data_IF_838714674146
#
_entry.id   IF_838714674146
#
_cell.length_a   1.000
_cell.length_b   1.000
_cell.length_c   1.000
_cell.angle_alpha   90.00
_cell.angle_beta   90.00
_cell.angle_gamma   90.00
#
_symmetry.space_group_name_H-M   'P 1'
#
loop_
_entity.id
_entity.type
_entity.pdbx_description
1 polymer ?
#
# COMPACT_ATOMS: atom_id res chain seq x y z
N UNK A 1 -34.56 -48.80 29.07
CA UNK A 1 -35.55 -47.49 28.59
C UNK A 1 -34.08 -46.64 29.24
N UNK A 2 -32.84 -46.76 28.03
CA UNK A 2 -32.32 -45.58 28.08
C UNK A 2 -32.28 -44.20 26.89
N UNK A 3 -32.49 -43.37 27.78
CA UNK A 3 -32.64 -42.09 27.33
C UNK A 3 -31.23 -41.64 26.78
N UNK A 4 -30.35 -41.92 25.12
CA UNK A 4 -29.30 -40.86 24.91
C UNK A 4 -29.02 -39.55 24.57
N UNK A 5 -28.77 -38.44 25.41
CA UNK A 5 -28.86 -37.25 25.78
C UNK A 5 -27.44 -36.57 24.66
N UNK A 6 -28.37 -36.42 23.24
CA UNK A 6 -27.62 -35.61 22.51
C UNK A 6 -27.51 -34.28 22.88
N UNK A 7 -25.66 -34.01 22.97
CA UNK A 7 -24.73 -32.55 23.30
C UNK A 7 -24.81 -31.93 22.22
N UNK A 8 -25.62 -30.79 21.85
CA UNK A 8 -25.50 -30.03 20.27
C UNK A 8 -24.07 -29.10 20.92
N UNK A 9 -22.95 -29.45 20.50
CA UNK A 9 -21.89 -28.43 20.32
C UNK A 9 -22.12 -27.39 19.43
N UNK A 10 -22.68 -26.21 19.88
CA UNK A 10 -22.51 -24.90 19.27
C UNK A 10 -20.77 -24.41 18.39
N UNK A 11 -20.40 -25.00 18.16
CA UNK A 11 -19.46 -23.90 17.06
C UNK A 11 -19.66 -22.08 16.98
N UNK A 12 -19.51 -21.89 17.89
CA UNK A 12 -19.11 -20.26 17.63
C UNK A 12 -18.41 -19.85 16.91
N UNK A 13 -18.32 -19.87 15.54
CA UNK A 13 -17.29 -18.72 14.85
C UNK A 13 -16.71 -17.79 15.56
N UNK A 14 -16.28 -17.77 15.86
CA UNK A 14 -15.94 -16.23 16.40
C UNK A 14 -14.94 -15.03 14.95
N UNK A 15 -16.02 -14.26 14.61
CA UNK A 15 -15.62 -13.47 13.48
C UNK A 15 -14.55 -12.47 14.64
N UNK A 16 -13.00 -12.85 14.41
CA UNK A 16 -12.54 -11.59 14.75
C UNK A 16 -12.85 -10.30 14.01
N UNK A 17 -13.46 -9.07 14.80
CA UNK A 17 -13.78 -8.48 14.17
C UNK A 17 -11.72 -7.39 14.81
N UNK A 18 -11.27 -7.09 13.49
CA UNK A 18 -10.47 -6.26 13.69
C UNK A 18 -10.11 -5.09 14.45
N UNK A 19 -10.32 -4.98 15.57
CA UNK A 19 -10.25 -3.83 16.30
C UNK A 19 -9.06 -3.28 15.88
N UNK A 20 -9.01 -1.89 16.09
CA UNK A 20 -7.97 -0.87 15.54
C UNK A 20 -7.36 -0.99 16.76
N UNK A 21 -6.25 -1.28 16.75
CA UNK A 21 -4.81 -0.58 18.06
C UNK A 21 -5.53 0.82 18.74
N UNK A 22 -5.18 0.54 19.89
CA UNK A 22 -5.40 1.81 20.58
C UNK A 22 -4.45 2.38 20.15
N UNK A 23 -4.46 4.40 20.43
CA UNK A 23 -3.36 5.16 20.00
C UNK A 23 -1.92 4.90 20.87
N UNK A 24 -2.17 4.16 22.29
CA UNK A 24 -1.13 3.81 23.00
C UNK A 24 0.05 2.67 22.23
N UNK A 25 -0.87 1.77 21.83
CA UNK A 25 -0.29 0.66 21.01
C UNK A 25 0.62 1.10 20.24
N UNK A 26 0.37 2.18 19.29
CA UNK A 26 1.35 2.85 17.99
C UNK A 26 2.29 3.72 18.29
N UNK A 27 2.08 4.44 19.12
CA UNK A 27 3.20 5.08 20.50
C UNK A 27 3.75 4.44 21.03
N UNK A 28 3.62 3.23 21.74
CA UNK A 28 4.36 1.79 22.17
C UNK A 28 5.83 1.83 21.25
N UNK A 29 5.17 1.37 20.11
CA UNK A 29 5.91 0.76 19.02
C UNK A 29 6.74 2.02 18.37
N UNK A 30 6.28 3.42 18.35
CA UNK A 30 7.31 4.50 17.70
C UNK A 30 8.32 4.46 18.88
N UNK A 31 8.18 4.32 20.11
CA UNK A 31 9.20 4.35 21.31
C UNK A 31 10.38 3.08 21.15
N UNK A 32 9.39 1.89 20.73
CA UNK A 32 10.63 0.51 20.66
C UNK A 32 11.41 0.77 19.29
N UNK A 33 10.79 1.38 18.62
CA UNK A 33 11.60 1.69 17.25
C UNK A 33 12.43 2.64 17.15
N UNK A 34 12.23 3.72 17.75
CA UNK A 34 13.52 4.68 17.65
C UNK A 34 14.65 4.87 17.60
N UNK A 35 15.61 3.58 18.58
CA UNK A 35 17.14 3.22 17.89
C UNK A 35 16.49 2.43 16.30
N UNK A 36 16.02 2.21 16.01
CA UNK A 36 16.07 1.56 14.54
C UNK A 36 15.39 2.80 13.35
N UNK A 37 14.93 3.33 14.18
CA UNK A 37 14.30 5.23 13.09
C UNK A 37 15.32 6.07 13.37
N UNK A 38 16.36 6.05 13.84
CA UNK A 38 17.79 6.92 13.91
C UNK A 38 18.61 6.56 12.93
N UNK A 39 18.70 5.27 13.27
CA UNK A 39 20.38 4.64 12.77
C UNK A 39 19.57 3.05 11.93
N UNK A 40 20.25 3.95 10.69
CA UNK A 40 19.30 2.53 9.51
C UNK A 40 20.07 2.98 8.56
N UNK A 41 19.82 1.91 7.27
CA UNK A 41 20.61 1.98 5.84
C UNK A 41 19.31 2.73 4.93
N UNK A 42 18.39 3.19 5.45
CA UNK A 42 17.56 4.22 4.42
C UNK A 42 18.57 5.54 4.56
N UNK A 43 18.49 6.17 5.60
CA UNK A 43 18.85 7.42 5.40
C UNK A 43 17.94 8.68 6.05
N UNK A 44 17.07 7.70 6.41
CA UNK A 44 15.80 8.16 6.90
C UNK A 44 14.88 7.95 7.81
N UNK A 45 14.55 8.38 8.81
CA UNK A 45 13.44 7.59 10.05
C UNK A 45 12.21 6.57 9.37
N UNK A 46 12.95 6.02 9.12
CA UNK A 46 12.04 4.61 8.35
C UNK A 46 13.22 3.40 9.06
N UNK A 47 11.26 2.64 9.19
CA UNK A 47 11.37 0.81 9.61
C UNK A 47 10.47 0.15 8.59
N UNK A 48 11.47 -0.64 7.94
CA UNK A 48 10.72 -1.50 7.04
C UNK A 48 10.83 -3.47 7.70
N UNK A 49 9.88 -4.00 7.74
CA UNK A 49 9.69 -5.62 7.93
C UNK A 49 8.71 -6.21 7.05
N UNK A 50 8.83 -7.57 7.07
CA UNK A 50 8.00 -8.38 6.29
C UNK A 50 7.85 -8.96 6.65
N UNK A 51 6.91 -10.37 6.33
CA UNK A 51 6.43 -11.78 6.89
C UNK A 51 6.06 -12.95 5.59
N UNK A 52 5.96 -14.24 5.74
CA UNK A 52 5.50 -14.87 4.94
C UNK A 52 4.70 -15.67 5.52
N UNK A 53 3.76 -16.44 5.74
CA UNK A 53 2.82 -17.56 6.02
C UNK A 53 2.98 -18.54 5.11
N UNK A 54 3.01 -20.02 5.69
CA UNK A 54 2.84 -21.04 4.89
C UNK A 54 1.17 -21.51 4.52
N UNK A 55 0.17 -20.34 5.19
CA UNK A 55 -0.61 -20.37 3.97
C UNK A 55 -0.85 -19.57 2.77
N UNK A 56 0.25 -18.62 2.43
CA UNK A 56 0.13 -17.51 1.22
C UNK A 56 -0.15 -16.74 1.69
N UNK A 57 -0.42 -16.10 3.01
CA UNK A 57 -0.37 -14.67 3.04
C UNK A 57 1.24 -14.10 3.65
N UNK A 58 1.29 -13.08 2.73
CA UNK A 58 2.42 -11.90 3.01
C UNK A 58 2.01 -10.44 3.24
N UNK A 59 2.77 -10.38 4.40
CA UNK A 59 2.76 -8.65 4.70
C UNK A 59 3.94 -7.91 4.46
N UNK A 60 4.00 -6.59 4.52
CA UNK A 60 4.87 -5.98 4.67
C UNK A 60 4.57 -4.54 5.42
N UNK A 61 5.02 -4.36 6.24
CA UNK A 61 4.96 -3.29 7.38
C UNK A 61 6.09 -1.92 6.88
N UNK A 62 5.80 -0.42 7.01
CA UNK A 62 6.58 0.25 7.04
C UNK A 62 6.13 1.51 8.08
N UNK A 63 7.18 1.81 9.10
CA UNK A 63 6.87 2.63 10.32
C UNK A 63 7.96 3.62 10.07
N UNK A 64 7.51 4.66 9.70
CA UNK A 64 8.27 6.80 9.20
C UNK A 64 7.43 7.49 10.56
N UNK A 65 8.96 8.56 10.09
CA UNK A 65 8.31 9.58 10.90
C UNK A 65 8.13 10.71 9.49
N UNK A 66 7.20 11.61 9.48
CA UNK A 66 6.91 12.08 8.54
C UNK A 66 7.04 13.67 8.94
N UNK A 67 7.71 14.81 7.90
CA UNK A 67 7.92 15.94 8.17
C UNK A 67 6.82 16.83 7.71
N UNK A 68 5.38 16.50 8.33
CA UNK A 68 3.87 16.90 8.20
C UNK A 68 3.61 17.22 9.57
N UNK A 69 2.65 18.06 10.28
CA UNK A 69 1.61 18.04 11.08
C UNK A 69 0.33 17.57 10.79
N UNK A 70 0.16 16.06 11.82
CA UNK A 70 -0.91 15.58 11.70
C UNK A 70 -2.17 16.27 11.58
N UNK A 71 -2.26 17.44 12.26
CA UNK A 71 -3.35 18.11 11.58
C UNK A 71 -3.64 18.15 10.05
N UNK A 72 -2.29 18.31 9.42
CA UNK A 72 -2.28 18.73 7.60
C UNK A 72 -2.83 16.93 7.09
N UNK A 73 -1.97 16.11 8.08
CA UNK A 73 -1.67 14.69 7.43
C UNK A 73 -2.98 13.87 7.53
N UNK A 74 -3.30 14.17 8.51
CA UNK A 74 -4.53 12.98 8.95
C UNK A 74 -5.84 13.55 7.77
N UNK A 75 -6.47 14.87 7.77
CA UNK A 75 -7.26 14.88 7.13
C UNK A 75 -7.61 14.43 5.53
N UNK A 76 -6.23 15.11 4.66
CA UNK A 76 -5.50 14.35 3.78
C UNK A 76 -5.72 12.76 3.59
N UNK A 77 -4.81 12.06 4.27
CA UNK A 77 -4.91 10.37 4.23
C UNK A 77 -6.13 9.90 4.68
N UNK A 78 -7.29 10.82 5.06
CA UNK A 78 -8.83 10.02 5.59
C UNK A 78 -9.61 10.37 4.51
N UNK A 79 -9.30 10.95 3.29
CA UNK A 79 -9.74 11.17 1.82
C UNK A 79 -9.48 10.07 0.64
N UNK A 80 -10.92 9.76 0.19
CA UNK A 80 -11.03 8.79 -0.56
C UNK A 80 -10.18 9.12 -2.01
N UNK A 81 -10.09 9.99 -2.32
CA UNK A 81 -9.65 10.92 -3.72
C UNK A 81 -7.79 10.74 -3.16
N UNK A 82 -7.73 11.15 -1.85
CA UNK A 82 -6.01 11.14 -1.44
C UNK A 82 -5.40 10.21 -2.04
N UNK A 83 -6.25 8.82 -1.22
CA UNK A 83 -5.65 7.48 -1.76
C UNK A 83 -5.64 7.09 -3.18
N UNK A 84 -6.87 7.51 -3.98
CA UNK A 84 -6.70 7.88 -5.88
C UNK A 84 -5.45 8.43 -5.97
N UNK A 85 -4.95 9.32 -5.27
CA UNK A 85 -3.70 9.97 -5.93
C UNK A 85 -2.67 9.46 -5.83
N UNK A 86 -2.77 8.60 -4.61
CA UNK A 86 -1.39 7.71 -3.64
C UNK A 86 -0.71 7.04 -4.78
N UNK A 87 -2.21 6.04 -4.61
CA UNK A 87 -2.39 4.85 -5.62
C UNK A 87 -2.29 4.78 -6.87
N UNK A 88 -2.20 5.98 -8.09
CA UNK A 88 -1.85 5.97 -9.44
C UNK A 88 -0.73 6.50 -9.39
N UNK A 89 0.95 6.55 -8.28
CA UNK A 89 1.70 7.05 -8.86
C UNK A 89 2.76 6.02 -8.90
N UNK A 90 2.33 4.49 -8.35
CA UNK A 90 3.38 3.49 -9.21
C UNK A 90 2.92 3.08 -10.38
N UNK A 91 3.99 2.95 -11.29
CA UNK A 91 3.89 2.89 -12.81
C UNK A 91 2.95 1.98 -13.14
N UNK A 92 2.67 0.87 -12.48
CA UNK A 92 1.25 0.04 -13.05
C UNK A 92 0.14 0.13 -12.65
N UNK A 93 -0.07 1.64 -11.70
CA UNK A 93 -1.52 1.67 -11.33
C UNK A 93 -1.78 2.46 -12.50
N UNK A 94 -3.09 2.48 -13.62
CA UNK A 94 -3.33 3.26 -14.90
C UNK A 94 -4.48 3.88 -14.50
N UNK A 95 -5.33 3.86 -13.76
CA UNK A 95 -6.42 4.32 -13.40
C UNK A 95 -6.69 4.64 -11.29
N UNK A 96 -7.42 4.83 -11.18
CA UNK A 96 -7.80 5.52 -9.66
C UNK A 96 -9.55 6.06 -9.56
N UNK A 97 -10.31 5.95 -9.14
CA UNK A 97 -11.43 6.78 -8.62
C UNK A 97 -12.18 6.46 -7.80
N UNK A 98 -12.48 7.25 -6.79
CA UNK A 98 -13.29 7.08 -5.71
C UNK A 98 -14.67 7.35 -6.08
N UNK A 99 -15.70 6.08 -5.37
CA UNK A 99 -17.09 6.75 -5.93
C UNK A 99 -17.59 6.53 -4.75
N UNK A 100 -18.76 6.78 -4.32
CA UNK A 100 -19.38 6.14 -2.67
C UNK A 100 -20.06 4.84 -2.63
N UNK A 101 -19.91 4.35 -1.94
CA UNK A 101 -20.33 2.71 -1.45
C UNK A 101 -21.30 2.87 -0.45
N UNK A 102 -22.07 1.66 -0.44
CA UNK A 102 -22.52 1.36 1.12
C UNK A 102 -22.53 1.35 2.20
N UNK A 103 -20.83 1.25 2.40
CA UNK A 103 -20.70 1.43 3.86
C UNK A 103 -19.06 2.10 3.87
N UNK A 104 -18.96 3.72 3.26
CA UNK A 104 -17.97 4.18 3.11
C UNK A 104 -17.55 4.60 1.78
N UNK A 105 -16.48 4.51 0.87
CA UNK A 105 -16.03 4.42 -0.48
C UNK A 105 -15.77 3.81 -1.27
N UNK A 106 -15.75 3.17 -2.39
CA UNK A 106 -15.19 2.73 -3.27
C UNK A 106 -13.96 3.14 -4.02
N UNK A 107 -12.81 2.42 -3.93
CA UNK A 107 -11.69 3.13 -5.17
C UNK A 107 -11.61 2.04 -6.25
N UNK A 108 -12.37 2.16 -7.16
CA UNK A 108 -11.95 2.12 -9.00
C UNK A 108 -10.42 1.98 -9.22
N UNK A 109 -9.69 1.15 -9.16
CA UNK A 109 -8.42 0.81 -9.33
C UNK A 109 -8.28 -0.14 -10.54
N UNK A 110 -7.33 0.33 -12.00
CA UNK A 110 -6.96 -0.73 -12.91
C UNK A 110 -5.19 -0.70 -12.78
N UNK A 111 -5.03 -2.29 -12.74
CA UNK A 111 -3.36 -2.25 -12.43
C UNK A 111 -3.06 -3.10 -13.72
N UNK A 112 -2.06 -2.07 -14.64
CA UNK A 112 -1.79 -2.55 -15.32
C UNK A 112 -0.86 -4.43 -15.25
N UNK A 113 -0.41 -5.17 -16.16
CA UNK A 113 0.46 -6.17 -15.92
C UNK A 113 2.44 -5.74 -16.12
N UNK A 114 2.32 -4.53 -16.79
CA UNK A 114 3.37 -3.61 -17.17
C UNK A 114 3.26 -2.06 -16.60
N UNK A 115 4.00 -1.42 -17.09
CA UNK A 115 3.86 0.25 -17.23
C UNK A 115 3.58 0.61 -18.30
N UNK A 116 3.77 -0.37 -19.50
CA UNK A 116 2.92 0.14 -20.72
C UNK A 116 1.62 -0.46 -20.98
N UNK A 117 1.20 -1.52 -20.13
CA UNK A 117 -0.02 -1.79 -20.44
C UNK A 117 -1.15 -1.06 -20.97
N UNK A 118 -1.64 -1.01 -21.33
CA UNK A 118 -3.34 -0.24 -21.93
C UNK A 118 -4.35 -0.40 -20.86
N UNK A 119 -5.07 0.30 -20.22
CA UNK A 119 -6.03 0.66 -19.53
C UNK A 119 -7.29 -0.24 -19.34
N UNK A 120 -7.28 -0.68 -20.90
CA UNK A 120 -8.73 -1.55 -21.05
C UNK A 120 -7.88 -3.31 -20.73
N UNK A 121 -6.96 -3.31 -20.76
CA UNK A 121 -6.10 -4.70 -20.20
C UNK A 121 -5.90 -4.45 -18.59
N UNK A 122 -5.75 -3.79 -17.91
CA UNK A 122 -5.80 -4.07 -16.50
C UNK A 122 -6.47 -4.77 -15.94
N UNK A 123 -5.89 -5.07 -15.25
CA UNK A 123 -7.18 -5.54 -13.91
C UNK A 123 -7.90 -4.41 -12.92
N UNK A 124 -8.98 -4.81 -12.78
CA UNK A 124 -9.94 -4.91 -11.87
C UNK A 124 -10.12 -4.83 -10.86
N UNK A 125 -9.59 -3.53 -9.80
CA UNK A 125 -9.43 -3.90 -8.08
C UNK A 125 -10.36 -3.29 -7.39
N UNK A 126 -11.22 -3.46 -6.93
CA UNK A 126 -12.21 -2.16 -6.19
C UNK A 126 -12.09 -2.96 -4.40
N UNK A 127 -11.03 -1.60 -4.32
CA UNK A 127 -11.03 -1.26 -2.78
C UNK A 127 -11.76 -0.19 -1.86
N UNK A 128 -12.38 -1.58 -1.29
CA UNK A 128 -13.45 -0.87 0.27
C UNK A 128 -12.63 -0.27 0.64
N UNK A 129 -12.85 1.64 1.13
CA UNK A 129 -12.15 2.73 1.76
C UNK A 129 -12.91 2.59 3.14
N UNK A 130 -12.50 2.60 4.29
CA UNK A 130 -13.06 2.51 5.17
C UNK A 130 -12.46 3.59 6.53
N UNK A 131 -12.43 4.93 6.33
CA UNK A 131 -12.20 5.58 8.18
C UNK A 131 -12.46 4.40 9.54
N UNK A 132 -11.63 4.16 10.05
CA UNK A 132 -11.47 3.30 10.95
C UNK A 132 -11.78 4.29 12.05
N UNK A 133 -10.90 4.96 12.45
CA UNK A 133 -10.94 6.18 13.46
C UNK A 133 -10.40 7.11 13.09
N UNK A 134 -10.80 8.53 13.53
CA UNK A 134 -10.13 9.79 13.49
C UNK A 134 -10.69 10.15 14.32
N UNK A 135 -9.21 11.04 15.07
CA UNK A 135 -9.70 11.65 16.50
C UNK A 135 -8.81 12.94 16.34
N UNK A 136 -8.16 13.78 17.41
CA UNK A 136 -7.03 15.02 16.84
C UNK A 136 -5.59 14.31 17.73
N UNK A 137 -5.75 13.24 17.32
CA UNK A 137 -4.43 12.47 18.19
C UNK A 137 -4.42 10.89 17.74
N UNK A 138 -5.15 10.09 16.66
CA UNK A 138 -5.37 9.22 15.49
C UNK A 138 -6.15 9.36 15.06
N UNK A 139 -5.46 8.46 13.59
CA UNK A 139 -6.12 7.99 12.47
C UNK A 139 -5.85 6.87 11.95
N UNK A 140 -7.08 6.05 11.33
CA UNK A 140 -6.92 4.80 11.05
C UNK A 140 -7.82 4.47 10.14
N UNK A 141 -6.87 4.28 8.81
CA UNK A 141 -7.61 3.93 7.55
C UNK A 141 -6.93 2.72 6.83
N UNK A 142 -8.11 2.10 6.67
CA UNK A 142 -8.80 0.79 5.73
C UNK A 142 -8.76 0.59 4.52
N UNK A 143 -8.10 0.56 3.44
CA UNK A 143 -8.51 -0.27 2.51
C UNK A 143 -8.31 -1.97 2.29
N UNK A 144 -9.50 -2.72 1.43
CA UNK A 144 -9.77 -3.89 1.60
C UNK A 144 -10.30 -4.47 -0.10
N UNK A 145 -9.73 -5.53 -0.89
CA UNK A 145 -10.44 -6.50 -1.67
C UNK A 145 -10.09 -7.47 -1.86
N UNK A 146 -11.28 -8.10 -1.62
CA UNK A 146 -11.38 -9.64 -1.74
C UNK A 146 -10.67 -10.35 -3.20
N UNK A 147 -10.33 -9.65 -4.03
CA UNK A 147 -9.89 -10.25 -5.53
C UNK A 147 -8.84 -9.03 -6.41
N UNK A 148 -7.81 -9.82 -6.61
CA UNK A 148 -6.71 -8.73 -7.23
C UNK A 148 -5.87 -9.33 -8.52
N UNK A 149 -5.33 -9.00 -9.23
CA UNK A 149 -4.28 -9.40 -9.94
C UNK A 149 -3.75 -11.31 -9.96
N UNK A 150 -3.53 -11.72 -10.70
CA UNK A 150 -3.15 -12.97 -11.02
C UNK A 150 -3.50 -14.07 -10.30
N UNK A 151 -5.04 -13.76 -9.56
CA UNK A 151 -5.35 -14.90 -8.26
C UNK A 151 -4.69 -14.43 -6.88
N UNK A 152 -4.38 -13.46 -6.98
CA UNK A 152 -3.66 -12.93 -5.62
C UNK A 152 -5.52 -12.09 -5.20
N UNK A 153 -5.61 -12.62 -3.60
CA UNK A 153 -6.41 -12.08 -2.80
C UNK A 153 -6.55 -11.22 -1.56
N UNK A 154 -7.22 -11.13 -0.62
CA UNK A 154 -7.46 -11.01 0.70
C UNK A 154 -6.37 -9.33 1.12
N UNK A 155 -6.54 -8.84 0.33
CA UNK A 155 -5.92 -7.18 -0.28
C UNK A 155 -6.12 -6.48 1.23
N UNK A 156 -5.55 -6.08 1.96
CA UNK A 156 -5.40 -5.07 3.15
C UNK A 156 -4.41 -3.60 3.08
N UNK A 157 -4.36 -2.86 2.85
CA UNK A 157 -3.70 -1.87 2.95
C UNK A 157 -4.69 -1.27 4.22
N UNK A 158 -3.50 -0.77 5.49
CA UNK A 158 -4.23 0.17 6.52
C UNK A 158 -2.89 0.70 6.91
N UNK A 159 -3.27 2.04 7.39
CA UNK A 159 -2.76 3.27 7.72
C UNK A 159 -3.40 3.59 8.61
N UNK A 160 -2.13 3.87 9.66
CA UNK A 160 -2.02 4.51 11.35
C UNK A 160 -0.98 5.14 11.25
N UNK A 161 -1.74 6.69 12.13
CA UNK A 161 -0.76 7.63 12.24
C UNK A 161 -1.42 8.32 13.68
N UNK A 162 -0.30 9.10 14.29
CA UNK A 162 -0.72 9.51 15.34
C UNK A 162 0.53 11.12 15.46
N UNK A 163 0.26 12.00 16.12
CA UNK A 163 0.95 13.06 16.15
C UNK A 163 2.05 13.10 17.21
N UNK A 164 3.28 13.46 16.95
CA UNK A 164 4.69 14.04 17.39
C UNK A 164 4.98 14.88 17.77
N UNK A 165 5.63 15.57 18.53
CA UNK A 165 6.60 16.64 18.80
C UNK A 165 6.75 16.97 17.70
N UNK A 166 7.16 18.53 17.35
CA UNK A 166 8.17 19.38 16.33
C UNK A 166 7.33 19.72 15.14
N UNK A 167 6.13 19.28 15.33
CA UNK A 167 5.06 19.27 14.16
C UNK A 167 5.05 17.85 12.64
N UNK A 168 5.48 16.88 13.53
CA UNK A 168 5.99 15.52 12.64
C UNK A 168 4.88 14.58 13.17
N UNK A 169 4.52 13.41 12.31
CA UNK A 169 3.58 12.38 12.05
C UNK A 169 4.10 11.32 12.07
N UNK A 170 3.93 10.33 13.17
CA UNK A 170 4.25 8.67 12.88
C UNK A 170 3.47 8.29 12.68
N UNK A 171 3.55 6.98 10.97
CA UNK A 171 2.71 6.33 10.66
C UNK A 171 3.14 4.94 10.86
N UNK A 172 2.04 3.81 10.50
CA UNK A 172 2.24 2.68 10.51
C UNK A 172 1.56 2.41 9.12
N UNK A 173 2.11 1.64 8.27
CA UNK A 173 1.64 1.54 6.51
C UNK A 173 1.84 -0.04 6.81
N UNK A 174 0.53 -1.00 6.82
CA UNK A 174 0.55 -2.03 7.07
C UNK A 174 0.11 -2.48 5.47
N UNK A 175 0.77 -3.26 4.55
CA UNK A 175 0.23 -4.27 3.45
C UNK A 175 0.30 -5.44 3.14
N UNK A 176 -0.62 -5.96 2.98
CA UNK A 176 -0.85 -7.64 3.02
C UNK A 176 -2.03 -8.44 1.73
N UNK A 177 -1.53 -9.05 1.18
CA UNK A 177 -2.44 -10.10 0.43
C UNK A 177 -2.16 -11.58 0.81
N UNK A 178 -2.94 -12.41 0.17
CA UNK A 178 -2.80 -13.82 0.08
C UNK A 178 -2.65 -14.09 -1.51
N UNK A 179 -2.07 -15.44 -1.50
CA UNK A 179 -1.36 -16.05 -3.10
C UNK A 179 -1.83 -17.46 -2.79
N UNK A 180 -2.55 -17.43 -3.69
CA UNK A 180 -3.36 -18.80 -4.25
C UNK A 180 -2.31 -19.81 -4.59
N UNK A 181 -2.66 -21.26 -5.08
CA UNK A 181 -1.31 -22.33 -5.27
C UNK A 181 -1.05 -22.04 -6.61
N UNK A 182 -1.78 -21.40 -7.48
CA UNK A 182 -1.99 -21.21 -8.71
C UNK A 182 -1.13 -19.86 -9.17
N UNK A 183 -1.49 -19.20 -8.30
CA UNK A 183 -0.52 -17.37 -8.24
C UNK A 183 0.49 -17.85 -7.90
N UNK A 184 1.09 -18.55 -6.75
CA UNK A 184 2.07 -19.01 -6.40
C UNK A 184 3.52 -19.21 -7.10
N UNK A 185 2.61 -20.64 -7.84
CA UNK A 185 3.42 -20.96 -8.88
C UNK A 185 4.01 -19.77 -10.23
N UNK A 186 3.25 -18.93 -10.61
CA UNK A 186 3.41 -18.09 -11.90
C UNK A 186 3.70 -17.00 -11.08
N UNK A 187 3.80 -16.82 -9.37
CA UNK A 187 5.21 -15.91 -9.26
C UNK A 187 6.55 -16.35 -9.05
N UNK A 188 6.72 -18.10 -8.70
CA UNK A 188 8.02 -18.42 -8.73
C UNK A 188 8.35 -18.36 -9.96
N UNK A 189 7.83 -18.46 -11.14
CA UNK A 189 8.33 -18.31 -12.43
C UNK A 189 8.95 -17.52 -12.85
N UNK A 190 7.78 -16.43 -12.50
CA UNK A 190 8.31 -14.84 -12.84
C UNK A 190 10.07 -14.72 -11.75
N UNK A 191 9.99 -14.80 -10.81
CA UNK A 191 11.09 -14.94 -9.49
C UNK A 191 12.49 -15.48 -9.79
N UNK A 192 12.22 -16.57 -10.84
CA UNK A 192 12.82 -17.54 -11.46
C UNK A 192 13.47 -17.02 -12.81
N UNK A 193 12.62 -16.22 -13.19
CA UNK A 193 13.50 -15.15 -14.31
C UNK A 193 13.37 -13.97 -14.86
N UNK A 194 12.23 -13.44 -14.97
CA UNK A 194 12.36 -11.69 -15.17
C UNK A 194 12.89 -11.27 -13.67
N UNK A 195 12.28 -11.45 -13.09
CA UNK A 195 12.33 -11.38 -11.40
C UNK A 195 13.68 -11.69 -10.68
N UNK A 196 14.06 -12.63 -10.63
CA UNK A 196 15.22 -12.90 -10.41
C UNK A 196 16.21 -11.91 -9.47
N UNK A 197 16.20 -10.75 -10.15
CA UNK A 197 17.62 -10.06 -9.43
C UNK A 197 16.82 -8.75 -8.67
N UNK A 198 15.92 -8.70 -8.68
CA UNK A 198 14.80 -7.89 -8.00
C UNK A 198 14.85 -8.52 -6.51
N UNK A 199 15.04 -7.86 -6.08
CA UNK A 199 15.46 -8.19 -4.24
C UNK A 199 14.23 -6.79 -3.18
N UNK A 200 14.49 -7.29 -2.12
CA UNK A 200 13.36 -6.10 -1.11
C UNK A 200 14.90 -5.12 -0.54
N UNK A 201 14.43 -5.02 1.08
CA UNK A 201 15.39 -3.72 1.43
C UNK A 201 15.71 -4.82 3.01
N UNK A 202 14.97 -5.52 3.46
CA UNK A 202 15.80 -6.19 4.30
C UNK A 202 16.88 -6.97 4.26
N UNK A 203 17.60 -6.93 5.23
CA UNK A 203 19.29 -7.87 5.01
C UNK A 203 19.20 -8.99 5.72
N UNK A 204 19.15 -10.47 5.13
CA UNK A 204 19.47 -11.32 5.64
C UNK A 204 20.31 -12.37 5.81
N UNK A 205 21.72 -11.45 5.20
CA UNK A 205 23.06 -12.21 5.25
C UNK A 205 23.77 -11.54 4.85
N UNK A 206 25.21 -11.71 4.63
CA UNK A 206 26.07 -11.32 3.78
C UNK A 206 27.76 -12.14 3.97
N UNK A 207 28.51 -12.04 3.11
CA UNK A 207 29.52 -12.45 2.85
C UNK A 207 30.48 -11.62 2.11
N UNK A 208 31.95 -11.58 2.74
CA UNK A 208 33.36 -10.48 2.12
C UNK A 208 32.31 -9.21 1.88
N UNK A 209 31.98 -8.84 2.86
CA UNK A 209 31.39 -7.09 2.76
C UNK A 209 30.21 -6.86 1.97
N UNK A 210 29.57 -8.04 1.42
CA UNK A 210 28.35 -7.53 0.57
C UNK A 210 26.98 -7.95 0.86
N UNK A 211 25.84 -7.04 1.48
CA UNK A 211 24.80 -7.57 2.06
C UNK A 211 24.56 -8.70 1.50
N UNK A 212 23.60 -9.69 1.52
CA UNK A 212 22.38 -10.44 0.75
C UNK A 212 21.31 -9.65 1.23
N UNK A 213 20.39 -9.37 0.33
CA UNK A 213 19.03 -8.42 0.55
C UNK A 213 17.59 -9.84 0.27
N UNK A 214 16.93 -9.58 1.05
CA UNK A 214 15.85 -10.27 0.63
C UNK A 214 15.08 -10.29 -0.56
N UNK A 215 15.19 -11.86 -0.88
CA UNK A 215 14.47 -11.99 -2.54
C UNK A 215 12.83 -12.99 -2.00
N UNK A 216 12.18 -13.42 -3.56
CA UNK A 216 11.20 -14.11 -3.50
C UNK A 216 9.72 -13.19 -3.53
N UNK A 217 9.03 -13.90 -2.46
CA UNK A 217 7.63 -12.62 -2.38
C UNK A 217 7.78 -11.95 -0.94
N UNK A 218 8.72 -12.10 0.00
CA UNK A 218 9.06 -11.07 1.00
C UNK A 218 9.74 -10.19 0.32
N UNK A 219 10.36 -10.20 -0.96
CA UNK A 219 11.03 -9.14 -1.60
C UNK A 219 9.99 -8.59 -1.98
N UNK A 220 9.21 -8.60 -3.12
CA UNK A 220 7.97 -8.49 -3.58
C UNK A 220 7.17 -7.56 -2.88
N UNK A 221 7.12 -7.83 -1.43
CA UNK A 221 5.68 -7.59 -0.46
C UNK A 221 6.73 -6.08 -0.21
N UNK A 222 7.88 -5.86 0.40
CA UNK A 222 8.85 -4.79 0.65
C UNK A 222 8.83 -3.76 -0.11
N UNK A 223 9.03 -4.35 -1.36
CA UNK A 223 9.28 -3.07 -2.73
C UNK A 223 7.84 -2.69 -2.77
N UNK A 224 6.59 -3.29 -3.04
CA UNK A 224 5.27 -2.69 -2.55
C UNK A 224 5.40 -1.88 -1.91
N UNK A 225 5.18 -2.32 -0.36
CA UNK A 225 4.93 -1.48 0.68
C UNK A 225 5.80 -0.36 0.62
N UNK A 226 7.17 -0.07 0.20
CA UNK A 226 8.03 1.00 -0.02
C UNK A 226 7.49 1.87 -1.17
N UNK A 227 7.02 1.76 -1.88
CA UNK A 227 6.68 2.04 -3.42
C UNK A 227 4.94 3.31 -2.54
N UNK A 228 4.34 2.38 -1.73
CA UNK A 228 3.10 2.92 -1.20
C UNK A 228 3.43 3.85 -0.51
N UNK A 229 4.60 3.86 0.79
CA UNK A 229 4.99 4.91 1.64
C UNK A 229 5.64 6.13 0.75
N UNK A 230 6.70 6.06 -0.24
CA UNK A 230 6.96 6.81 -0.95
C UNK A 230 5.73 7.24 -1.23
N UNK A 231 4.81 7.07 -2.41
CA UNK A 231 3.59 7.33 -2.87
C UNK A 231 2.72 8.42 -1.54
N UNK A 232 2.71 8.39 -0.12
CA UNK A 232 2.59 8.63 0.83
C UNK A 232 3.31 10.28 1.14
N UNK A 233 4.46 9.67 1.23
CA UNK A 233 5.20 10.93 1.52
C UNK A 233 5.10 12.66 0.36
N UNK A 234 5.30 11.38 -0.78
CA UNK A 234 5.24 12.41 -2.22
C UNK A 234 4.04 13.16 -2.50
N UNK A 235 2.52 12.40 -1.79
CA UNK A 235 1.44 13.23 -1.93
C UNK A 235 0.92 14.50 -0.81
N UNK A 236 1.64 13.86 0.73
CA UNK A 236 1.77 14.88 1.92
C UNK A 236 2.52 16.66 1.46
N UNK A 237 3.48 16.03 1.06
CA UNK A 237 4.99 17.36 0.50
C UNK A 237 4.10 17.85 -0.71
N UNK A 238 3.17 17.54 -1.59
CA UNK A 238 2.71 18.02 -2.42
C UNK A 238 1.62 19.41 -1.93
N UNK A 239 1.17 19.11 -0.43
CA UNK A 239 -0.17 19.70 -0.18
C UNK A 239 0.49 21.04 0.08
N UNK A 240 1.40 21.75 0.61
CA UNK A 240 2.31 22.39 0.31
C UNK A 240 2.14 23.67 -1.03
N UNK A 241 2.26 23.15 -1.70
CA UNK A 241 2.38 23.65 -3.14
C UNK A 241 1.19 24.11 -3.58
N UNK A 242 1.08 25.18 -4.26
CA UNK A 242 -0.64 25.73 -5.24
C UNK A 242 -0.97 24.55 -6.26
N UNK A 243 -2.68 24.70 -5.88
CA UNK A 243 -3.07 23.41 -6.57
C UNK A 243 -2.93 23.17 -8.25
N UNK A 244 -2.66 23.65 -9.05
CA UNK A 244 -1.99 23.41 -10.40
C UNK A 244 -0.47 22.59 -10.36
N UNK A 245 0.25 23.01 -9.18
CA UNK A 245 1.09 22.47 -9.16
C UNK A 245 1.51 21.19 -8.33
N UNK A 246 0.83 20.86 -7.88
CA UNK A 246 0.34 19.07 -6.89
C UNK A 246 0.68 18.30 -7.88
N UNK A 247 0.09 18.12 -8.77
CA UNK A 247 0.28 17.31 -9.53
C UNK A 247 2.02 16.53 -10.13
N UNK A 248 2.66 17.96 -10.92
CA UNK A 248 4.19 17.88 -11.34
C UNK A 248 5.11 17.43 -10.27
N UNK A 249 4.78 18.54 -8.70
CA UNK A 249 5.25 17.89 -7.44
C UNK A 249 5.15 16.64 -7.25
N UNK A 250 4.27 16.13 -6.98
CA UNK A 250 4.26 14.66 -6.48
C UNK A 250 4.66 13.79 -7.64
N UNK A 251 4.75 13.58 -8.73
CA UNK A 251 5.13 12.83 -9.95
C UNK A 251 6.79 12.87 -9.93
N UNK A 252 7.42 13.65 -9.98
CA UNK A 252 8.73 14.28 -10.12
C UNK A 252 9.11 13.45 -8.30
N UNK A 253 8.45 14.08 -7.05
CA UNK A 253 9.04 13.49 -5.76
C UNK A 253 8.81 12.21 -5.43
N UNK A 254 7.95 11.59 -5.90
CA UNK A 254 7.62 10.31 -5.88
C UNK A 254 8.77 9.51 -6.96
N UNK A 255 8.96 9.71 -8.24
CA UNK A 255 10.19 9.14 -9.20
C UNK A 255 11.30 9.40 -8.26
N UNK A 256 11.89 10.74 -7.90
CA UNK A 256 13.03 10.99 -7.32
C UNK A 256 13.39 10.09 -6.30
N UNK A 257 12.38 9.77 -5.06
CA UNK A 257 12.03 9.15 -4.09
C UNK A 257 12.27 7.76 -4.13
N UNK A 258 11.53 6.87 -5.51
CA UNK A 258 12.21 5.61 -6.08
C UNK A 258 13.82 5.60 -6.60
N UNK A 259 13.87 6.17 -7.06
CA UNK A 259 15.42 6.35 -7.93
C UNK A 259 16.66 6.51 -6.67
N UNK A 260 16.50 6.75 -5.12
CA UNK A 260 17.37 7.02 -4.29
C UNK A 260 17.08 5.06 -4.07
N UNK A 261 16.54 4.26 -4.75
CA UNK A 261 16.55 2.36 -4.35
C UNK A 261 16.94 1.89 -5.40
N UNK A 262 17.67 2.31 -6.61
CA UNK A 262 17.35 1.80 -7.80
C UNK A 262 17.40 0.48 -8.37
N UNK A 263 18.08 -0.17 -7.61
CA UNK A 263 17.86 -1.30 -7.17
C UNK A 263 16.89 -2.56 -7.18
N UNK A 264 15.62 -1.75 -6.30
CA UNK A 264 14.80 -2.04 -5.68
C UNK A 264 13.62 -1.97 -6.25
N UNK A 265 13.53 -0.43 -6.94
CA UNK A 265 12.61 -0.08 -7.52
C UNK A 265 12.81 0.74 -8.58
N UNK A 266 13.83 0.81 -9.43
CA UNK A 266 13.91 1.59 -10.79
C UNK A 266 13.07 0.51 -11.79
N UNK A 267 12.11 1.06 -12.72
CA UNK A 267 11.38 0.74 -13.99
C UNK A 267 11.51 1.40 -14.86
N UNK A 268 11.68 2.77 -14.85
CA UNK A 268 11.75 3.17 -16.28
C UNK A 268 12.98 4.71 -16.03
N UNK A 269 12.92 5.39 -16.81
CA UNK A 269 13.67 6.36 -17.02
C UNK A 269 12.33 7.89 -16.89
N UNK A 270 12.99 8.93 -16.33
CA UNK A 270 11.98 9.93 -15.59
C UNK A 270 10.73 10.60 -16.62
N UNK A 271 11.38 10.87 -18.30
CA UNK A 271 10.42 11.58 -18.69
C UNK A 271 9.30 10.56 -19.28
N UNK A 272 9.55 9.20 -19.31
CA UNK A 272 8.39 8.11 -20.03
C UNK A 272 7.26 8.36 -18.75
N UNK A 273 8.06 8.39 -17.15
CA UNK A 273 7.61 7.96 -16.37
C UNK A 273 6.40 8.96 -16.01
N UNK A 274 7.12 10.03 -16.27
CA UNK A 274 6.45 11.41 -16.57
C UNK A 274 4.99 11.81 -17.40
N UNK A 275 5.34 11.50 -18.73
CA UNK A 275 4.45 11.67 -19.54
C UNK A 275 3.50 10.70 -19.53
N UNK A 276 3.70 9.09 -19.41
CA UNK A 276 2.54 8.18 -18.78
C UNK A 276 1.86 8.63 -17.55
N UNK A 277 2.14 8.92 -16.07
CA UNK A 277 1.60 9.49 -15.88
C UNK A 277 0.50 10.71 -15.45
N UNK A 278 0.95 11.58 -16.35
CA UNK A 278 0.14 12.88 -16.97
C UNK A 278 -1.14 12.46 -17.55
N UNK A 279 -0.90 11.16 -18.32
CA UNK A 279 -2.34 10.86 -19.26
C UNK A 279 -3.11 9.62 -18.53
N UNK A 280 -2.25 9.38 -17.43
CA UNK A 280 -3.33 8.14 -16.38
C UNK A 280 -4.26 9.07 -15.41
N UNK A 281 -3.46 10.48 -15.08
CA UNK A 281 -4.27 11.27 -14.47
C UNK A 281 -5.24 12.11 -14.87
N UNK A 282 -4.80 12.60 -16.30
CA UNK A 282 -5.91 13.22 -17.18
C UNK A 282 -6.98 12.28 -17.46
N UNK A 283 -7.06 10.78 -17.36
CA UNK A 283 -7.90 9.57 -17.78
C UNK A 283 -8.54 9.73 -16.25
N UNK A 284 -8.14 9.57 -15.30
CA UNK A 284 -8.75 10.06 -13.89
C UNK A 284 -9.88 10.75 -13.88
N UNK A 285 -9.16 12.52 -14.37
CA UNK A 285 -10.34 13.39 -14.46
C UNK A 285 -11.49 13.37 -15.47
N UNK A 286 -10.91 12.80 -16.14
CA UNK A 286 -12.01 12.84 -17.13
C UNK A 286 -13.53 11.93 -17.04
N UNK A 287 -13.57 11.12 -16.14
CA UNK A 287 -14.45 10.88 -15.62
C UNK A 287 -14.53 9.04 -15.43
N UNK A 288 -15.49 8.36 -15.28
CA UNK A 288 -15.91 7.00 -15.17
C UNK A 288 -15.29 6.11 -16.78
N UNK A 289 -14.78 5.15 -16.41
CA UNK A 289 -13.77 4.42 -17.98
C UNK A 289 -15.50 3.79 -18.76
N UNK A 290 -15.30 3.60 -20.01
CA UNK A 290 -16.40 3.00 -20.16
C UNK A 290 -17.44 2.28 -20.11
N UNK A 291 -16.57 0.96 -19.96
CA UNK A 291 -17.42 -0.33 -19.34
C UNK A 291 -17.97 0.15 -17.71
N UNK A 292 -17.81 1.28 -17.13
CA UNK A 292 -18.64 1.71 -15.80
C UNK A 292 -19.31 2.37 -15.78
N UNK A 293 -19.87 2.75 -16.78
CA UNK A 293 -21.03 3.77 -16.92
C UNK A 293 -22.18 2.86 -17.67
N UNK A 294 -21.91 1.62 -18.23
CA UNK A 294 -23.24 0.63 -18.56
C UNK A 294 -24.18 -0.24 -17.42
N UNK A 295 -23.40 -0.12 -16.20
CA UNK A 295 -24.08 -0.62 -14.88
C UNK A 295 -24.61 0.31 -13.72
N UNK A 296 -24.87 1.72 -14.84
CA UNK A 296 -26.08 2.11 -13.45
C UNK A 296 -27.19 2.74 -13.59
N UNK A 297 -27.61 2.05 -15.08
CA UNK A 297 -28.90 1.83 -15.40
C UNK A 297 -29.85 0.87 -15.63
N UNK A 298 -30.01 0.09 -14.62
CA UNK A 298 -30.51 -1.30 -14.14
C UNK A 298 -31.03 -1.23 -13.14
#
# INVERSE_FOLDING_TARGET
MNARMLVLIAACMGMSLAHAAPPDGLRAKYEELRPKLSDNHFQKPLYLESSESPNGAIAGDVYAVIDQPFATAAPALSAANGWCDILLLPANTKYCRASAGGQGSVLNVRIGRKADSPVEQAYKVDFAHKVIDQTDNHLQVQLSAEQGPLGTRNYRIVLEAIPLEQNRTFIHLSYSYSVGSMGRFAMQMYLGSAGKDKVGFTVVGGQGGQQALVGGMRGVIERNSMRYYLGIEAYLGALSAPPEARLEKRLTDWFQATERYPRQLHEMDQAAYLGMKRQDYQRQQAGPLAAESGRSSQ
#
